data_IF_843730509550
#
_entry.id   IF_843730509550
#
_cell.length_a   1.000
_cell.length_b   1.000
_cell.length_c   1.000
_cell.angle_alpha   90.00
_cell.angle_beta   90.00
_cell.angle_gamma   90.00
#
_symmetry.space_group_name_H-M   'P 1'
#
loop_
_entity.id
_entity.type
_entity.pdbx_description
1 polymer ?
#
# COMPACT_ATOMS: atom_id res chain seq x y z
N UNK A 1 -23.62 5.31 1.80
CA UNK A 1 -22.70 5.71 0.35
C UNK A 1 -23.70 6.29 -0.46
N UNK A 2 -23.16 7.19 -1.19
CA UNK A 2 -24.11 8.40 -2.90
C UNK A 2 -23.34 8.53 -3.37
N UNK A 3 -23.24 8.06 -4.39
CA UNK A 3 -22.05 8.60 -5.40
C UNK A 3 -23.00 9.88 -6.07
N UNK A 4 -22.09 10.84 -6.23
CA UNK A 4 -22.27 12.14 -7.24
C UNK A 4 -21.71 11.71 -8.34
N UNK A 5 -22.68 11.92 -9.54
CA UNK A 5 -22.43 12.04 -10.85
C UNK A 5 -21.92 13.04 -11.62
N UNK A 6 -21.60 14.58 -10.73
CA UNK A 6 -21.51 15.19 -11.49
C UNK A 6 -19.53 15.71 -11.07
N UNK A 7 -19.49 15.33 -9.66
CA UNK A 7 -17.87 15.39 -9.20
C UNK A 7 -17.31 13.54 -9.15
N UNK A 8 -18.29 12.75 -9.95
CA UNK A 8 -17.64 11.47 -10.14
C UNK A 8 -16.93 11.05 -8.97
N UNK A 9 -17.47 11.05 -8.07
CA UNK A 9 -17.01 10.33 -6.49
C UNK A 9 -17.92 9.90 -5.43
N UNK A 10 -17.74 9.14 -4.56
CA UNK A 10 -18.75 8.58 -3.47
C UNK A 10 -18.63 9.54 -2.18
N UNK A 11 -19.84 9.74 -1.88
CA UNK A 11 -20.03 10.56 -0.79
C UNK A 11 -20.76 9.68 0.64
N UNK A 12 -19.70 9.60 1.57
CA UNK A 12 -20.33 9.36 3.00
C UNK A 12 -21.23 10.62 3.69
N UNK A 13 -22.32 10.31 3.38
CA UNK A 13 -22.94 11.43 3.82
C UNK A 13 -24.01 10.65 4.85
N UNK A 14 -24.19 11.29 6.02
CA UNK A 14 -25.46 10.91 6.93
C UNK A 14 -26.71 11.15 6.70
N UNK A 15 -27.45 10.17 6.54
CA UNK A 15 -29.26 9.98 5.88
C UNK A 15 -30.05 9.93 7.00
N UNK A 16 -30.88 10.32 7.16
CA UNK A 16 -32.72 9.53 7.89
C UNK A 16 -32.79 8.19 7.18
N UNK A 17 -32.88 7.52 8.08
CA UNK A 17 -33.27 5.85 8.03
C UNK A 17 -34.87 5.92 7.25
N UNK A 18 -35.08 4.48 6.82
CA UNK A 18 -36.36 4.25 6.02
C UNK A 18 -37.51 3.50 7.48
N UNK A 19 -38.53 3.76 7.64
CA UNK A 19 -39.38 3.13 8.26
C UNK A 19 -39.67 1.46 8.68
N UNK A 20 -39.00 1.12 7.36
CA UNK A 20 -38.51 -0.33 7.05
C UNK A 20 -37.48 -0.48 8.19
N UNK A 21 -35.87 0.13 7.67
CA UNK A 21 -35.13 0.41 8.55
C UNK A 21 -35.52 0.78 10.20
N UNK A 22 -35.99 0.89 10.86
CA UNK A 22 -36.53 1.19 11.73
C UNK A 22 -37.38 0.11 12.94
N UNK A 23 -38.44 -0.48 12.01
CA UNK A 23 -38.84 -1.66 12.00
C UNK A 23 -37.54 -2.65 11.97
N UNK A 24 -37.07 -3.04 11.49
CA UNK A 24 -35.86 -3.98 12.02
C UNK A 24 -34.82 -3.73 13.08
N UNK A 25 -34.27 -2.42 13.33
CA UNK A 25 -34.13 -2.65 14.42
C UNK A 25 -34.81 -2.77 15.94
N UNK A 26 -36.01 -1.75 15.42
CA UNK A 26 -37.06 -2.74 16.42
C UNK A 26 -36.79 -3.97 16.53
N UNK A 27 -37.44 -4.98 15.82
CA UNK A 27 -37.02 -6.28 16.04
C UNK A 27 -36.10 -6.99 16.66
N UNK A 28 -34.88 -6.73 16.22
CA UNK A 28 -33.46 -7.14 16.51
C UNK A 28 -33.65 -7.18 18.51
N UNK A 29 -34.21 -5.88 18.83
CA UNK A 29 -34.17 -5.90 20.76
C UNK A 29 -35.39 -7.13 20.91
N UNK A 30 -36.46 -8.00 20.04
CA UNK A 30 -37.30 -8.91 20.63
C UNK A 30 -36.87 -10.30 20.19
N UNK A 31 -35.80 -10.37 19.95
CA UNK A 31 -34.95 -12.17 19.23
C UNK A 31 -34.74 -13.08 20.48
N UNK A 32 -34.79 -12.95 21.85
CA UNK A 32 -34.74 -13.57 22.47
C UNK A 32 -36.13 -13.40 23.60
N UNK A 33 -36.21 -12.57 23.80
CA UNK A 33 -37.88 -12.28 24.68
C UNK A 33 -38.37 -11.05 24.61
N UNK A 34 -38.96 -10.90 25.57
CA UNK A 34 -39.75 -9.48 25.39
C UNK A 34 -38.64 -7.95 25.66
N UNK A 35 -38.55 -6.90 24.88
CA UNK A 35 -37.58 -6.16 24.48
C UNK A 35 -37.93 -4.69 23.90
N UNK A 36 -37.24 -3.92 24.74
CA UNK A 36 -37.97 -2.30 24.78
C UNK A 36 -36.61 -2.00 23.51
N UNK A 37 -37.51 -1.05 22.49
CA UNK A 37 -35.92 0.25 21.97
C UNK A 37 -36.31 0.82 21.85
N UNK A 38 -35.43 1.96 22.19
CA UNK A 38 -35.54 3.24 22.42
C UNK A 38 -34.93 4.29 21.10
N UNK A 39 -36.39 5.06 20.22
CA UNK A 39 -36.07 5.80 19.44
C UNK A 39 -35.82 7.15 19.65
N UNK A 40 -34.55 7.91 19.17
CA UNK A 40 -33.45 9.37 19.22
C UNK A 40 -34.24 10.24 18.29
N UNK A 41 -35.49 10.04 18.13
CA UNK A 41 -36.64 11.18 16.98
C UNK A 41 -38.08 10.84 17.82
N UNK A 42 -38.97 11.83 17.47
CA UNK A 42 -40.20 12.04 17.57
C UNK A 42 -40.73 10.98 16.58
N UNK A 43 -42.41 11.00 17.12
CA UNK A 43 -43.16 10.07 16.43
C UNK A 43 -43.64 10.92 14.81
N UNK A 44 -43.96 12.03 14.96
CA UNK A 44 -43.82 12.77 13.91
C UNK A 44 -42.76 12.80 12.45
N UNK A 45 -41.49 12.74 13.00
CA UNK A 45 -40.54 12.46 12.15
C UNK A 45 -40.53 10.69 11.92
N UNK A 46 -40.59 9.98 12.79
CA UNK A 46 -40.82 8.71 12.62
C UNK A 46 -41.89 8.69 10.79
N UNK A 47 -43.16 9.38 10.88
CA UNK A 47 -44.28 9.47 10.23
C UNK A 47 -43.35 10.07 9.05
N UNK A 48 -42.66 11.09 8.43
CA UNK A 48 -42.29 11.82 7.99
C UNK A 48 -41.32 10.95 7.24
N UNK A 49 -40.50 9.68 7.65
CA UNK A 49 -39.31 9.18 6.76
C UNK A 49 -40.30 8.21 6.08
N UNK A 50 -39.31 7.74 4.96
CA UNK A 50 -38.99 7.04 3.74
C UNK A 50 -39.56 5.71 3.96
N UNK A 51 -40.85 4.77 3.63
CA UNK A 51 -41.22 3.57 4.21
C UNK A 51 -39.78 2.33 3.65
N UNK A 52 -39.48 2.72 2.64
CA UNK A 52 -38.50 1.89 2.21
C UNK A 52 -37.07 2.60 1.69
N UNK A 53 -35.99 1.77 1.99
CA UNK A 53 -34.78 2.82 1.97
C UNK A 53 -34.41 2.60 -0.20
N UNK A 54 -34.15 3.62 -0.59
CA UNK A 54 -33.45 4.19 -1.56
C UNK A 54 -32.86 2.46 -2.18
N UNK A 55 -32.97 1.85 -3.19
CA UNK A 55 -32.36 0.97 -3.84
C UNK A 55 -31.19 0.72 -4.23
N UNK A 56 -29.90 0.27 -4.16
CA UNK A 56 -28.83 -0.05 -4.22
C UNK A 56 -28.02 0.67 -5.78
N UNK A 57 -28.77 0.34 -6.57
CA UNK A 57 -28.52 0.37 -7.94
C UNK A 57 -28.84 1.98 -8.77
N UNK A 58 -29.61 2.55 -7.81
CA UNK A 58 -29.98 4.35 -7.82
C UNK A 58 -28.58 5.13 -6.90
N UNK A 59 -27.70 3.98 -6.30
CA UNK A 59 -27.03 5.17 -4.91
C UNK A 59 -25.95 4.95 -4.96
N UNK A 60 -25.24 3.60 -6.25
CA UNK A 60 -23.80 3.41 -6.20
C UNK A 60 -23.64 3.72 -7.81
N UNK A 61 -21.95 3.35 -7.81
CA UNK A 61 -21.84 4.14 -9.53
C UNK A 61 -21.84 2.52 -10.25
N UNK A 62 -22.07 2.50 -11.34
CA UNK A 62 -22.51 1.35 -12.35
C UNK A 62 -21.73 1.05 -13.02
N UNK A 63 -20.40 1.74 -12.44
CA UNK A 63 -19.14 1.35 -14.08
C UNK A 63 -18.70 -0.15 -13.73
N UNK A 64 -18.90 -0.88 -12.20
CA UNK A 64 -18.09 -2.54 -12.19
C UNK A 64 -19.52 -3.06 -13.18
N UNK A 65 -20.67 -2.57 -12.64
CA UNK A 65 -21.98 -3.18 -13.18
C UNK A 65 -22.23 -3.30 -14.30
N UNK A 66 -21.53 -2.15 -15.42
CA UNK A 66 -22.05 -1.97 -16.67
C UNK A 66 -20.68 -3.24 -17.36
N UNK A 67 -19.76 -2.82 -17.01
CA UNK A 67 -18.56 -3.62 -17.16
C UNK A 67 -18.63 -5.50 -16.97
N UNK A 68 -19.61 -5.85 -16.25
CA UNK A 68 -20.05 -7.22 -15.54
C UNK A 68 -21.05 -7.40 -17.16
N UNK A 69 -22.15 -6.52 -17.34
CA UNK A 69 -23.20 -6.73 -18.05
C UNK A 69 -22.46 -6.66 -19.73
N UNK A 70 -21.30 -6.12 -20.33
CA UNK A 70 -20.73 -6.71 -20.96
C UNK A 70 -19.83 -7.43 -21.34
N UNK A 71 -19.47 -8.00 -20.02
CA UNK A 71 -18.60 -9.24 -20.47
C UNK A 71 -19.10 -10.66 -20.20
N UNK A 72 -20.45 -10.49 -19.61
CA UNK A 72 -21.77 -11.67 -20.29
C UNK A 72 -22.04 -11.38 -21.46
N UNK A 73 -21.24 -10.86 -22.56
CA UNK A 73 -21.61 -10.80 -23.94
C UNK A 73 -22.60 -11.06 -24.48
N UNK A 74 -23.62 -10.97 -24.03
CA UNK A 74 -25.31 -10.89 -24.59
C UNK A 74 -26.16 -10.16 -25.72
N UNK A 75 -25.03 -9.54 -26.22
CA UNK A 75 -24.96 -8.47 -27.43
C UNK A 75 -26.44 -7.37 -26.89
N UNK A 76 -27.30 -7.47 -26.06
CA UNK A 76 -28.09 -6.75 -25.73
C UNK A 76 -27.51 -5.10 -24.95
N UNK A 77 -28.06 -4.25 -25.50
CA UNK A 77 -27.69 -3.23 -24.59
C UNK A 77 -27.83 -3.34 -23.81
N UNK A 78 -27.37 -1.92 -22.43
CA UNK A 78 -27.11 -2.03 -21.05
C UNK A 78 -28.27 -1.22 -20.84
N UNK A 79 -28.72 -0.32 -21.91
CA UNK A 79 -30.12 0.20 -21.38
C UNK A 79 -31.31 -0.58 -21.68
N UNK A 80 -31.02 -1.55 -22.32
CA UNK A 80 -32.36 -2.62 -22.61
C UNK A 80 -32.42 -3.98 -21.63
N UNK A 81 -31.06 -3.88 -20.90
CA UNK A 81 -31.33 -5.04 -19.61
C UNK A 81 -32.31 -4.73 -18.79
N UNK A 82 -33.03 -6.24 -18.44
CA UNK A 82 -33.79 -6.43 -17.61
C UNK A 82 -34.13 -5.81 -16.54
N UNK A 83 -33.51 -4.56 -15.39
CA UNK A 83 -33.50 -4.87 -14.45
C UNK A 83 -34.72 -4.78 -13.47
N UNK A 84 -34.72 -5.36 -12.50
CA UNK A 84 -35.70 -5.43 -11.89
C UNK A 84 -36.03 -3.80 -11.38
N UNK A 85 -35.42 -2.64 -10.86
CA UNK A 85 -35.74 -1.45 -11.04
C UNK A 85 -34.14 -0.93 -12.05
N UNK A 86 -34.59 -0.74 -12.85
CA UNK A 86 -33.77 0.53 -13.71
C UNK A 86 -33.27 1.67 -13.08
N UNK A 87 -31.88 1.87 -13.42
CA UNK A 87 -30.88 2.74 -12.78
C UNK A 87 -31.66 4.05 -13.79
N UNK A 88 -31.54 5.38 -12.94
CA UNK A 88 -32.00 6.42 -14.30
C UNK A 88 -30.81 6.30 -15.46
N UNK A 89 -31.77 6.90 -16.15
CA UNK A 89 -30.82 6.66 -18.00
C UNK A 89 -29.30 7.68 -17.92
N UNK A 90 -29.68 9.03 -17.08
CA UNK A 90 -28.46 10.42 -17.06
C UNK A 90 -27.07 9.45 -16.84
N UNK A 91 -27.61 8.92 -15.20
CA UNK A 91 -26.36 8.26 -14.77
C UNK A 91 -25.93 7.18 -15.56
N UNK A 92 -26.43 6.70 -16.07
CA UNK A 92 -26.39 5.25 -16.80
C UNK A 92 -25.47 5.71 -18.39
N UNK A 93 -25.51 6.92 -19.14
CA UNK A 93 -25.48 7.28 -20.64
C UNK A 93 -23.83 7.75 -19.74
N UNK A 94 -24.06 8.64 -18.74
CA UNK A 94 -22.72 9.38 -18.36
C UNK A 94 -21.74 8.22 -17.46
N UNK A 95 -21.59 7.22 -17.20
CA UNK A 95 -21.22 5.93 -17.35
C UNK A 95 -20.48 5.65 -18.05
N UNK A 96 -21.21 5.32 -19.66
CA UNK A 96 -21.17 4.24 -20.49
C UNK A 96 -19.93 5.78 -21.35
N UNK A 97 -20.24 6.68 -21.53
CA UNK A 97 -19.35 8.15 -21.94
C UNK A 97 -17.89 7.76 -21.06
N UNK A 98 -17.81 7.65 -19.75
CA UNK A 98 -16.73 7.63 -18.77
C UNK A 98 -16.26 6.09 -19.97
N UNK A 99 -16.67 5.16 -19.23
CA UNK A 99 -15.77 3.93 -19.88
C UNK A 99 -15.15 3.92 -21.24
N UNK A 100 -16.30 4.22 -22.08
CA UNK A 100 -15.21 4.55 -23.68
C UNK A 100 -14.39 5.78 -23.44
N UNK A 101 -14.59 6.40 -22.91
CA UNK A 101 -13.38 7.70 -22.80
C UNK A 101 -11.93 6.85 -21.80
N UNK A 102 -12.11 6.28 -21.46
CA UNK A 102 -11.26 5.09 -20.56
C UNK A 102 -10.79 3.85 -21.25
N UNK A 103 -11.17 3.29 -22.45
CA UNK A 103 -11.10 2.36 -23.91
C UNK A 103 -11.06 1.48 -22.85
N UNK A 104 -12.22 1.63 -22.48
CA UNK A 104 -12.69 0.04 -21.24
C UNK A 104 -13.92 -0.34 -22.75
N UNK A 105 -14.89 0.50 -23.32
CA UNK A 105 -15.77 -0.23 -24.39
C UNK A 105 -15.41 0.50 -25.72
N UNK A 106 -15.95 -0.02 -26.26
CA UNK A 106 -15.34 -0.08 -28.03
C UNK A 106 -15.99 1.45 -28.72
N UNK A 107 -15.31 1.81 -28.72
CA UNK A 107 -15.86 3.63 -29.44
C UNK A 107 -16.87 3.20 -30.04
N UNK A 108 -17.01 2.61 -31.32
CA UNK A 108 -17.54 1.67 -32.52
C UNK A 108 -18.81 0.97 -32.33
N UNK A 109 -18.86 0.20 -31.03
CA UNK A 109 -20.09 -0.49 -30.80
C UNK A 109 -19.95 -0.17 -29.31
N UNK A 110 -20.77 0.53 -28.88
CA UNK A 110 -21.13 0.74 -27.06
C UNK A 110 -21.15 -1.11 -26.72
N UNK A 111 -21.82 -2.11 -27.78
CA UNK A 111 -21.65 -3.45 -26.94
C UNK A 111 -21.10 -4.29 -26.84
N UNK A 112 -19.87 -3.85 -27.24
CA UNK A 112 -18.48 -4.66 -27.29
C UNK A 112 -17.80 -4.15 -26.27
N UNK A 113 -16.71 -5.06 -24.96
CA UNK A 113 -15.73 -4.83 -24.63
C UNK A 113 -13.85 -4.70 -25.26
N UNK A 114 -13.47 -3.47 -25.22
CA UNK A 114 -11.89 -3.94 -25.66
C UNK A 114 -11.00 -4.82 -25.34
N UNK A 115 -10.15 -5.01 -26.03
CA UNK A 115 -9.26 -6.30 -25.20
C UNK A 115 -8.84 -6.18 -23.72
N UNK A 116 -8.80 -4.58 -23.49
CA UNK A 116 -8.26 -4.13 -21.99
C UNK A 116 -9.84 -4.16 -21.52
N UNK A 117 -10.64 -3.86 -21.84
CA UNK A 117 -12.32 -4.04 -20.62
C UNK A 117 -12.03 -5.49 -20.60
N UNK A 118 -11.81 -6.90 -21.37
CA UNK A 118 -12.17 -7.81 -21.18
C UNK A 118 -11.11 -8.42 -20.01
N UNK A 119 -10.08 -7.80 -20.08
CA UNK A 119 -8.81 -8.27 -18.71
C UNK A 119 -9.69 -7.53 -17.92
N UNK A 120 -9.83 -6.31 -17.65
CA UNK A 120 -10.64 -5.07 -16.81
C UNK A 120 -11.88 -6.10 -15.80
N UNK A 121 -12.35 -6.69 -16.75
CA UNK A 121 -13.98 -7.65 -16.12
C UNK A 121 -13.38 -8.52 -15.44
N UNK A 122 -12.05 -9.16 -15.89
CA UNK A 122 -11.57 -10.20 -15.02
C UNK A 122 -11.27 -10.18 -13.66
N UNK A 123 -10.30 -9.17 -13.33
CA UNK A 123 -10.16 -8.64 -11.98
C UNK A 123 -11.36 -7.61 -11.28
N UNK A 124 -11.34 -8.67 -10.07
CA UNK A 124 -12.11 -8.07 -8.89
C UNK A 124 -12.40 -6.95 -7.86
N UNK A 125 -11.63 -6.10 -8.76
CA UNK A 125 -11.00 -4.38 -8.31
C UNK A 125 -11.43 -3.45 -9.23
N UNK A 126 -11.45 -2.27 -9.17
CA UNK A 126 -12.26 -1.07 -8.98
C UNK A 126 -11.38 -0.86 -10.24
N UNK A 127 -12.09 -0.25 -11.31
CA UNK A 127 -11.80 0.09 -12.95
C UNK A 127 -10.20 0.86 -13.07
N UNK A 128 -10.14 1.90 -12.28
CA UNK A 128 -8.82 2.61 -12.30
C UNK A 128 -7.56 1.80 -11.65
N UNK A 129 -7.65 1.19 -10.35
CA UNK A 129 -6.71 0.20 -9.64
C UNK A 129 -6.46 -0.44 -10.70
N UNK A 130 -7.01 -1.75 -11.21
CA UNK A 130 -6.75 -2.68 -12.13
C UNK A 130 -6.29 -2.29 -13.47
N UNK A 131 -6.76 -0.95 -14.00
CA UNK A 131 -5.70 -0.38 -15.06
C UNK A 131 -4.19 0.11 -14.63
N UNK A 132 -4.38 0.57 -13.06
CA UNK A 132 -2.85 1.10 -12.64
C UNK A 132 -1.92 -0.27 -12.74
N UNK A 133 -2.63 -1.32 -12.37
CA UNK A 133 -2.32 -2.68 -12.16
C UNK A 133 -1.67 -3.24 -13.27
N UNK A 134 -2.28 -2.92 -14.52
CA UNK A 134 -2.42 -3.46 -16.15
C UNK A 134 -1.18 -2.77 -16.70
N UNK A 135 -1.29 -1.49 -16.54
CA UNK A 135 -0.38 -0.90 -16.89
C UNK A 135 1.25 -0.73 -16.56
N UNK A 136 1.19 -1.21 -14.64
CA UNK A 136 2.35 -1.09 -14.19
C UNK A 136 2.96 -2.44 -13.96
N UNK A 137 1.85 -3.21 -15.25
CA UNK A 137 2.60 -4.46 -15.63
C UNK A 137 3.39 -4.37 -16.95
N UNK A 138 2.71 -3.72 -18.13
CA UNK A 138 3.20 -3.45 -19.08
C UNK A 138 4.42 -2.24 -18.92
N UNK A 139 4.36 -1.68 -18.27
CA UNK A 139 5.91 -0.59 -17.45
C UNK A 139 6.97 -1.23 -16.89
N UNK A 140 6.71 -2.07 -15.94
CA UNK A 140 7.59 -3.30 -15.74
C UNK A 140 7.79 -2.64 -14.06
N UNK A 141 6.69 -2.23 -13.69
CA UNK A 141 6.75 -1.46 -12.48
C UNK A 141 5.48 -2.06 -11.56
N UNK A 142 5.69 -3.02 -11.31
CA UNK A 142 4.44 -3.84 -10.79
C UNK A 142 4.69 -3.53 -8.92
N UNK A 143 5.91 -3.75 -8.55
CA UNK A 143 5.91 -3.49 -7.07
C UNK A 143 6.06 -2.70 -6.39
N UNK A 144 5.70 -1.23 -7.20
CA UNK A 144 5.33 0.04 -6.61
C UNK A 144 3.74 0.02 -6.96
N UNK A 145 3.14 -0.05 -8.20
CA UNK A 145 1.53 0.10 -8.18
C UNK A 145 0.94 -1.08 -7.49
N UNK A 146 1.33 -2.18 -6.98
CA UNK A 146 0.63 -2.65 -5.52
C UNK A 146 1.04 -2.27 -4.40
N UNK A 147 1.87 -1.58 -4.11
CA UNK A 147 1.77 -1.07 -2.39
C UNK A 147 0.82 0.11 -2.80
N UNK A 148 0.98 0.76 -4.06
CA UNK A 148 0.24 2.11 -3.92
C UNK A 148 -1.32 1.43 -4.09
N UNK A 149 -2.18 0.62 -4.96
CA UNK A 149 -2.83 0.37 -5.25
C UNK A 149 -3.45 -0.60 -3.78
N UNK A 150 -2.75 -1.21 -3.49
CA UNK A 150 -3.35 -2.20 -1.67
C UNK A 150 -3.50 -0.35 -1.18
N UNK A 151 -2.23 0.43 -0.91
CA UNK A 151 -2.60 1.50 -0.12
C UNK A 151 -3.60 2.36 -0.29
N UNK A 152 -4.41 2.74 -1.64
CA UNK A 152 -5.41 3.47 -2.06
C UNK A 152 -7.14 2.48 -1.75
N UNK A 153 -6.60 1.52 -1.93
CA UNK A 153 -7.80 0.41 -1.29
C UNK A 153 -8.06 0.08 0.07
N UNK A 154 -7.06 0.65 0.81
CA UNK A 154 -6.92 0.23 2.33
C UNK A 154 -7.86 1.26 2.80
N UNK A 155 -8.29 2.27 4.15
CA UNK A 155 -8.71 3.55 5.00
C UNK A 155 -7.56 3.95 5.13
N UNK A 156 -7.04 5.32 5.11
CA UNK A 156 -6.00 6.23 5.31
C UNK A 156 -5.31 5.48 6.89
N UNK A 157 -3.65 5.06 6.59
CA UNK A 157 -3.26 4.34 7.59
C UNK A 157 -2.92 5.72 8.92
N UNK A 158 -3.21 7.38 8.83
CA UNK A 158 -2.92 8.30 9.08
C UNK A 158 -4.28 8.70 9.99
N UNK A 159 -3.73 8.83 11.32
CA UNK A 159 -5.02 8.71 12.02
C UNK A 159 -4.82 10.66 12.33
N UNK A 160 -6.31 10.91 12.68
CA UNK A 160 -6.57 12.41 13.31
C UNK A 160 -5.34 12.90 13.83
N UNK A 161 -5.09 12.24 14.95
CA UNK A 161 -3.59 12.78 15.62
C UNK A 161 -2.85 13.25 14.69
N UNK A 162 -2.15 12.36 13.69
CA UNK A 162 -1.27 12.71 12.42
C UNK A 162 -1.16 13.90 11.87
N UNK A 163 -2.45 14.38 11.69
CA UNK A 163 -2.67 15.90 11.60
C UNK A 163 -2.78 17.21 12.76
N UNK A 164 -3.44 16.93 14.39
CA UNK A 164 -3.57 17.93 15.05
C UNK A 164 -2.13 18.06 15.73
N UNK A 165 -1.60 17.22 15.99
CA UNK A 165 -0.48 16.93 17.07
C UNK A 165 0.75 17.44 16.58
N UNK A 166 1.66 18.45 17.31
CA UNK A 166 2.61 19.27 16.32
C UNK A 166 4.05 18.27 16.47
N UNK A 167 3.81 17.47 17.60
CA UNK A 167 4.95 16.31 17.60
C UNK A 167 5.12 14.96 16.62
N UNK A 168 3.40 15.02 16.30
CA UNK A 168 3.24 13.86 15.33
C UNK A 168 3.51 14.53 13.98
N UNK A 169 3.21 15.93 13.53
CA UNK A 169 3.36 16.76 12.49
C UNK A 169 4.79 16.33 11.86
N UNK A 170 5.55 17.09 12.94
CA UNK A 170 7.08 17.05 12.68
C UNK A 170 7.99 15.89 12.23
N UNK A 171 7.29 14.85 12.96
CA UNK A 171 7.93 13.43 12.91
C UNK A 171 7.56 13.18 11.94
N UNK A 172 6.37 13.35 10.61
CA UNK A 172 6.26 12.86 9.87
C UNK A 172 7.03 13.40 8.73
N UNK A 173 7.62 15.02 8.62
CA UNK A 173 7.89 15.90 7.90
C UNK A 173 8.88 14.56 6.70
N UNK A 174 9.69 13.63 7.62
CA UNK A 174 10.69 13.41 6.37
C UNK A 174 10.12 12.43 5.73
N UNK A 175 8.82 12.00 5.95
CA UNK A 175 8.16 10.87 5.05
C UNK A 175 7.50 10.91 4.09
N UNK A 176 7.26 12.69 4.23
CA UNK A 176 6.22 13.56 2.82
C UNK A 176 6.64 13.68 1.36
N UNK A 177 6.83 13.08 0.93
CA UNK A 177 6.79 12.96 -1.07
C UNK A 177 6.22 14.44 -1.17
N UNK A 178 7.17 15.30 -2.05
CA UNK A 178 6.82 16.95 -3.09
C UNK A 178 5.97 16.16 -4.62
N UNK A 179 6.28 14.80 -4.55
CA UNK A 179 5.52 14.21 -5.96
C UNK A 179 3.81 13.75 -5.60
N UNK A 180 3.43 13.42 -4.53
CA UNK A 180 2.18 13.52 -3.67
C UNK A 180 2.44 12.48 -3.05
N UNK A 181 0.71 12.63 -2.27
CA UNK A 181 0.33 11.68 -1.20
C UNK A 181 0.38 10.24 -1.40
N UNK A 182 0.07 9.56 -2.99
CA UNK A 182 0.20 8.05 -2.97
C UNK A 182 1.52 7.76 -2.78
N UNK A 183 2.49 8.99 -3.03
CA UNK A 183 4.80 8.29 -2.79
C UNK A 183 4.87 8.60 -1.43
N UNK A 184 4.13 9.62 -0.26
CA UNK A 184 3.96 9.51 0.70
C UNK A 184 3.72 8.03 1.41
N UNK A 185 2.46 7.97 0.89
CA UNK A 185 2.14 6.24 1.47
C UNK A 185 3.21 4.84 1.48
N UNK A 186 3.40 4.89 -0.01
CA UNK A 186 4.35 4.27 -0.28
C UNK A 186 6.34 4.79 0.45
N UNK A 187 6.77 6.01 0.92
CA UNK A 187 7.70 5.98 1.91
C UNK A 187 7.46 5.27 2.98
N UNK A 188 6.39 5.66 3.68
CA UNK A 188 6.03 5.13 5.48
C UNK A 188 5.61 3.70 5.21
N UNK A 189 5.22 3.17 4.13
CA UNK A 189 4.87 1.54 3.72
C UNK A 189 6.63 0.57 3.94
N UNK A 190 7.46 1.55 3.30
CA UNK A 190 8.55 0.64 3.15
C UNK A 190 9.36 1.31 3.98
N UNK A 191 9.41 2.47 5.43
CA UNK A 191 9.73 2.36 6.44
C UNK A 191 9.32 1.56 7.32
N UNK A 192 8.58 1.29 7.41
CA UNK A 192 7.58 0.04 8.15
C UNK A 192 7.99 -0.99 7.75
N UNK A 193 8.40 -1.29 6.68
CA UNK A 193 9.17 -3.06 6.22
C UNK A 193 10.43 -3.04 6.48
N UNK A 194 11.18 -1.49 7.02
CA UNK A 194 12.62 -1.62 6.94
C UNK A 194 12.58 -1.96 8.54
N UNK A 195 12.05 -1.30 9.45
CA UNK A 195 11.93 -1.36 10.75
C UNK A 195 11.22 -3.13 11.03
N UNK A 196 10.80 -3.69 10.48
CA UNK A 196 10.13 -4.65 10.66
C UNK A 196 11.23 -5.99 10.71
N UNK A 197 12.07 -5.83 9.25
CA UNK A 197 13.10 -6.64 9.04
C UNK A 197 14.42 -6.49 10.27
N UNK A 198 14.57 -5.56 10.61
CA UNK A 198 15.34 -5.34 11.18
C UNK A 198 15.61 -5.87 12.84
N UNK A 199 14.45 -6.46 13.37
CA UNK A 199 13.95 -7.34 14.74
C UNK A 199 13.34 -6.20 15.53
N UNK A 200 12.07 -5.55 15.22
CA UNK A 200 11.25 -6.39 16.00
C UNK A 200 10.70 -5.57 17.59
N UNK A 201 10.89 -4.38 17.32
CA UNK A 201 10.36 -3.36 19.26
C UNK A 201 9.97 -2.42 18.85
N UNK A 202 10.17 -1.72 18.15
CA UNK A 202 9.73 -0.38 17.90
C UNK A 202 8.82 0.18 16.63
N UNK A 203 8.11 -0.70 15.92
CA UNK A 203 7.22 -0.76 15.02
C UNK A 203 5.74 0.00 15.53
N UNK A 204 5.55 -0.61 16.22
CA UNK A 204 4.29 0.22 17.39
C UNK A 204 4.37 1.79 18.11
N UNK A 205 5.91 1.34 17.95
CA UNK A 205 6.58 2.97 19.07
C UNK A 205 6.40 4.04 17.76
N UNK A 206 7.11 3.85 16.86
CA UNK A 206 7.15 4.42 15.37
C UNK A 206 6.07 4.95 15.23
N UNK A 207 4.51 3.63 15.18
CA UNK A 207 3.95 4.02 14.78
C UNK A 207 2.68 4.96 15.16
N UNK A 208 3.28 5.17 16.52
CA UNK A 208 2.39 5.94 17.53
C UNK A 208 3.12 7.14 17.09
N UNK A 209 4.33 7.31 17.33
CA UNK A 209 5.05 8.48 17.10
C UNK A 209 4.73 9.33 15.77
N UNK A 210 4.11 8.82 14.82
CA UNK A 210 3.84 9.39 13.64
C UNK A 210 2.13 9.24 13.36
N UNK A 211 1.45 9.01 14.24
CA UNK A 211 -0.06 8.99 14.62
C UNK A 211 -0.28 8.11 13.59
N UNK A 212 0.15 7.13 13.36
CA UNK A 212 -0.14 6.51 12.24
C UNK A 212 -0.57 4.86 12.81
N UNK A 213 -1.75 4.34 12.33
CA UNK A 213 -2.30 2.69 12.76
C UNK A 213 -0.88 1.78 12.33
N UNK A 214 -0.95 1.15 12.97
CA UNK A 214 -0.02 0.02 12.40
C UNK A 214 -1.46 -1.37 11.80
N UNK A 215 -1.85 -1.28 11.96
CA UNK A 215 -3.11 -2.37 11.52
C UNK A 215 -3.37 -2.06 10.18
N UNK A 216 -3.53 -0.58 10.11
CA UNK A 216 -3.83 -0.92 8.04
C UNK A 216 -2.34 -1.25 7.50
N UNK A 217 -1.54 -1.24 7.73
CA UNK A 217 -0.05 -1.77 6.95
C UNK A 217 -0.25 -2.86 7.00
N UNK A 218 -0.75 -3.46 7.90
CA UNK A 218 -1.01 -5.24 7.98
C UNK A 218 -2.06 -5.51 6.63
N UNK A 219 -2.62 -4.67 6.99
CA UNK A 219 -3.88 -4.69 5.84
C UNK A 219 -3.38 -4.65 4.44
N UNK A 220 -2.67 -3.57 4.25
CA UNK A 220 -1.76 -3.09 2.80
C UNK A 220 -1.26 -4.32 2.58
N UNK A 221 -0.39 -5.05 3.69
CA UNK A 221 0.56 -6.02 3.23
C UNK A 221 -0.48 -7.38 2.60
N UNK A 222 -1.60 -7.59 3.35
CA UNK A 222 -2.48 -8.67 2.75
C UNK A 222 -3.10 -8.11 1.43
N UNK A 223 -3.66 -7.26 0.95
CA UNK A 223 -4.19 -6.50 -0.10
C UNK A 223 -2.88 -6.54 -0.99
N UNK A 224 -1.43 -6.28 -1.05
CA UNK A 224 -0.59 -6.13 -2.11
C UNK A 224 -0.60 -7.91 -2.73
N UNK A 225 -0.63 -9.02 -1.47
CA UNK A 225 -0.08 -10.22 -2.00
C UNK A 225 -1.71 -10.71 -2.50
N UNK A 226 -2.79 -10.57 -2.17
CA UNK A 226 -3.82 -10.42 -2.93
C UNK A 226 -4.11 -10.14 -4.37
N UNK A 227 -3.49 -8.87 -4.74
CA UNK A 227 -3.35 -8.09 -6.13
C UNK A 227 -2.30 -8.95 -6.84
N UNK A 228 -1.65 -9.18 -6.33
CA UNK A 228 -0.79 -10.28 -6.76
C UNK A 228 -0.72 -11.10 -7.29
N UNK A 229 -1.70 -11.94 -6.36
CA UNK A 229 -1.84 -13.17 -6.49
C UNK A 229 -3.30 -13.48 -8.23
N UNK A 230 -4.43 -12.39 -7.71
CA UNK A 230 -5.08 -12.34 -8.72
C UNK A 230 -4.45 -12.11 -10.31
N UNK A 231 -3.78 -10.93 -10.27
CA UNK A 231 -2.72 -10.79 -11.43
C UNK A 231 -2.21 -12.19 -12.14
N UNK A 232 -1.58 -12.83 -11.39
CA UNK A 232 -1.12 -14.33 -11.98
C UNK A 232 -1.92 -15.06 -12.45
N UNK A 233 -3.32 -14.70 -11.32
CA UNK A 233 -3.67 -15.91 -12.10
C UNK A 233 -5.08 -15.42 -13.13
N UNK A 234 -4.37 -14.18 -13.48
CA UNK A 234 -5.26 -13.59 -14.89
C UNK A 234 -3.84 -13.66 -15.89
N UNK A 235 -3.21 -14.45 -15.74
CA UNK A 235 -2.01 -14.45 -16.47
C UNK A 235 -1.34 -13.13 -16.89
N UNK A 236 -1.36 -12.15 -16.16
CA UNK A 236 -1.02 -11.13 -16.82
C UNK A 236 0.63 -10.67 -16.15
N UNK A 237 0.97 -11.76 -15.50
CA UNK A 237 2.47 -11.80 -14.45
C UNK A 237 2.97 -13.24 -14.68
N UNK A 238 4.38 -14.07 -14.86
CA UNK A 238 4.35 -15.14 -14.64
C UNK A 238 4.34 -15.69 -13.11
N UNK A 239 3.80 -16.47 -12.69
CA UNK A 239 4.41 -17.35 -11.43
C UNK A 239 5.71 -17.11 -11.19
N UNK A 240 5.99 -16.15 -10.34
CA UNK A 240 7.09 -16.52 -9.59
C UNK A 240 7.81 -18.10 -9.32
N UNK A 241 7.87 -18.65 -9.73
CA UNK A 241 7.50 -20.06 -9.24
C UNK A 241 8.64 -20.58 -8.08
N UNK A 242 8.89 -20.87 -7.19
CA UNK A 242 10.04 -21.64 -6.35
C UNK A 242 10.84 -22.27 -7.46
N UNK A 243 10.43 -22.45 -8.35
CA UNK A 243 11.50 -23.24 -10.24
C UNK A 243 13.07 -22.60 -10.08
N UNK A 244 13.05 -21.39 -9.82
CA UNK A 244 14.53 -20.80 -9.99
C UNK A 244 15.55 -21.42 -8.52
N UNK A 245 14.31 -21.82 -7.31
CA UNK A 245 15.27 -22.38 -6.18
C UNK A 245 15.40 -23.51 -6.82
N UNK A 246 14.61 -24.15 -6.95
CA UNK A 246 14.42 -25.67 -7.78
C UNK A 246 15.66 -25.92 -8.82
N UNK A 247 15.77 -25.37 -9.63
CA UNK A 247 16.38 -25.87 -10.69
C UNK A 247 17.90 -25.24 -10.40
N UNK A 248 18.49 -24.13 -9.48
CA UNK A 248 19.75 -24.11 -8.89
C UNK A 248 20.11 -25.36 -8.17
N UNK A 249 21.42 -25.47 -9.10
CA UNK A 249 22.23 -26.87 -8.65
C UNK A 249 22.93 -26.66 -6.70
N UNK A 250 22.65 -27.48 -5.92
CA UNK A 250 22.73 -27.04 -4.55
C UNK A 250 23.88 -26.60 -4.03
N UNK A 251 25.06 -26.43 -5.35
CA UNK A 251 26.34 -25.86 -4.68
C UNK A 251 25.87 -24.06 -5.23
N UNK A 252 25.02 -23.97 -6.24
CA UNK A 252 24.54 -22.36 -6.32
C UNK A 252 23.47 -21.90 -4.81
N UNK A 253 22.62 -22.71 -4.60
CA UNK A 253 22.46 -22.65 -3.52
C UNK A 253 22.81 -21.65 -2.35
N UNK A 254 23.97 -23.04 -1.92
CA UNK A 254 24.93 -22.70 -1.29
C UNK A 254 25.72 -21.54 -1.29
N UNK A 255 26.39 -21.07 -2.78
CA UNK A 255 26.46 -19.67 -3.07
C UNK A 255 26.30 -18.57 -2.69
N UNK A 256 24.72 -18.61 -3.18
CA UNK A 256 24.02 -17.24 -3.10
C UNK A 256 23.06 -17.08 -1.56
N UNK A 257 23.65 -18.19 -0.99
CA UNK A 257 22.90 -17.86 0.11
C UNK A 257 24.63 -17.59 1.14
N UNK A 258 25.89 -17.99 0.79
CA UNK A 258 26.84 -17.61 1.48
C UNK A 258 27.23 -16.08 0.97
N UNK A 259 26.45 -15.48 -0.06
CA UNK A 259 26.75 -14.25 -0.71
C UNK A 259 25.95 -13.37 0.04
N UNK A 260 25.04 -13.49 -0.08
CA UNK A 260 23.77 -12.74 1.19
C UNK A 260 24.08 -12.73 2.46
N UNK A 261 24.99 -13.54 3.36
CA UNK A 261 24.82 -13.65 4.37
C UNK A 261 26.30 -12.36 4.24
N UNK A 262 27.30 -12.89 3.71
CA UNK A 262 28.57 -11.92 3.41
C UNK A 262 27.60 -10.54 3.16
N UNK A 263 26.94 -9.96 2.32
CA UNK A 263 26.65 -9.14 1.98
C UNK A 263 25.87 -8.30 3.80
N UNK A 264 25.18 -9.35 3.97
CA UNK A 264 24.89 -8.70 5.52
C UNK A 264 25.45 -8.55 6.44
N UNK A 265 26.62 -8.87 6.37
CA UNK A 265 27.61 -8.97 7.38
C UNK A 265 28.70 -7.69 7.44
N UNK A 266 28.98 -7.24 5.84
CA UNK A 266 29.40 -6.36 5.51
C UNK A 266 28.28 -5.21 5.82
N UNK A 267 27.56 -5.14 5.55
CA UNK A 267 26.18 -4.36 5.67
C UNK A 267 26.07 -4.17 7.23
N UNK A 268 26.16 -4.58 8.21
CA UNK A 268 25.96 -4.53 9.44
C UNK A 268 27.60 -4.31 10.27
N UNK A 269 28.54 -4.50 9.29
CA UNK A 269 29.77 -3.84 10.13
C UNK A 269 29.97 -2.79 9.45
N UNK A 270 29.24 -2.23 8.64
CA UNK A 270 29.59 -0.81 7.52
C UNK A 270 28.43 -0.19 8.63
N UNK A 271 27.52 -0.34 9.27
CA UNK A 271 26.51 0.36 10.05
C UNK A 271 26.87 0.51 11.64
N UNK A 272 28.16 -0.74 12.35
CA UNK A 272 28.40 -0.68 13.37
C UNK A 272 29.30 0.66 13.75
N UNK A 273 29.92 0.97 13.02
CA UNK A 273 31.12 2.39 13.28
C UNK A 273 30.09 3.52 14.00
N UNK A 274 29.34 3.68 13.69
CA UNK A 274 28.21 5.21 13.95
C UNK A 274 27.94 5.48 14.97
N UNK A 275 27.91 4.69 16.05
CA UNK A 275 27.31 4.11 17.30
C UNK A 275 28.08 3.79 18.65
N UNK A 276 29.11 4.59 18.92
CA UNK A 276 29.90 4.78 20.24
C UNK A 276 29.05 5.09 21.33
N UNK A 277 28.12 4.37 22.39
CA UNK A 277 27.67 4.65 23.33
C UNK A 277 28.91 4.94 24.60
N UNK A 278 28.92 6.10 24.95
CA UNK A 278 29.81 6.25 25.79
C UNK A 278 29.72 5.62 27.35
N UNK A 279 29.90 4.75 27.88
CA UNK A 279 29.74 4.45 29.52
C UNK A 279 30.96 4.80 30.00
N UNK A 280 30.17 5.41 30.68
CA UNK A 280 30.96 5.96 32.19
C UNK A 280 31.45 5.06 33.24
N UNK A 281 32.59 4.22 33.01
CA UNK A 281 32.85 3.64 34.24
C UNK A 281 33.24 3.99 35.34
N UNK A 282 32.75 3.48 36.42
CA UNK A 282 32.69 3.65 37.86
C UNK A 282 34.40 3.82 38.51
N UNK A 283 35.05 4.64 39.19
CA UNK A 283 35.89 5.19 39.62
C UNK A 283 37.02 6.11 39.13
N UNK A 284 36.50 7.23 37.90
CA UNK A 284 37.25 8.02 37.65
C UNK A 284 36.92 9.36 38.03
N UNK A 285 37.59 9.88 39.02
CA UNK A 285 37.29 11.35 40.10
C UNK A 285 38.00 12.36 38.97
N UNK A 286 37.13 13.39 39.05
CA UNK A 286 37.34 14.42 38.24
C UNK A 286 38.26 15.37 37.53
N UNK A 287 39.09 15.17 38.92
CA UNK A 287 40.86 15.97 38.45
C UNK A 287 41.38 14.64 38.18
N UNK A 288 41.33 13.83 37.44
CA UNK A 288 42.32 12.79 36.22
C UNK A 288 42.24 13.67 35.23
N UNK A 289 41.05 14.17 34.86
CA UNK A 289 40.35 14.89 33.48
C UNK A 289 41.21 16.10 33.14
N UNK A 290 41.83 16.88 33.93
CA UNK A 290 42.54 17.86 34.00
C UNK A 290 43.68 18.27 33.48
N UNK A 291 44.39 17.04 33.97
CA UNK A 291 45.74 16.80 33.84
C UNK A 291 46.34 16.31 32.47
N UNK A 292 45.56 15.65 32.34
CA UNK A 292 45.47 14.88 30.99
C UNK A 292 45.35 15.95 29.78
N UNK A 293 45.00 17.18 29.43
CA UNK A 293 44.48 17.80 28.86
C UNK A 293 46.10 18.25 27.70
N UNK A 294 47.40 18.25 28.63
CA UNK A 294 48.35 19.12 28.05
C UNK A 294 49.36 18.22 27.68
N UNK A 295 49.10 16.77 27.11
CA UNK A 295 50.52 16.24 26.92
C UNK A 295 50.06 15.10 25.72
N UNK A 296 48.66 15.19 25.14
CA UNK A 296 47.99 14.24 24.45
C UNK A 296 48.27 14.81 22.79
N UNK A 297 48.68 15.74 22.52
CA UNK A 297 49.07 16.33 21.16
C UNK A 297 49.76 15.78 20.27
N UNK A 298 50.70 14.87 20.62
CA UNK A 298 51.72 14.23 19.86
C UNK A 298 51.59 12.90 19.35
N UNK A 299 50.80 12.05 20.03
CA UNK A 299 50.38 10.26 19.56
C UNK A 299 49.16 10.66 19.14
N UNK A 300 48.10 11.37 18.97
CA UNK A 300 46.66 11.51 17.82
C UNK A 300 47.38 11.62 16.21
N UNK A 301 48.37 12.31 15.59
CA UNK A 301 48.59 12.62 14.29
C UNK A 301 49.22 11.03 13.45
N UNK A 302 49.88 10.29 14.64
CA UNK A 302 50.46 9.09 13.57
C UNK A 302 49.37 7.86 13.50
N UNK A 303 48.16 7.94 14.04
CA UNK A 303 46.70 6.79 13.78
C UNK A 303 45.71 7.35 13.11
N UNK A 304 45.94 8.53 12.62
CA UNK A 304 45.10 9.01 11.50
C UNK A 304 45.73 9.09 9.81
N UNK A 305 46.45 8.83 9.46
CA UNK A 305 47.13 7.80 8.53
C UNK A 305 46.57 6.97 7.78
N UNK A 306 46.03 5.51 8.46
CA UNK A 306 45.62 4.49 8.57
C UNK A 306 43.97 4.37 7.69
N UNK A 307 43.50 5.90 7.58
CA UNK A 307 42.17 5.58 7.12
C UNK A 307 41.31 6.29 6.38
N UNK A 308 41.78 5.92 5.22
CA UNK A 308 40.30 6.07 3.70
C UNK A 308 40.43 4.63 3.16
N UNK A 309 41.28 3.79 2.94
CA UNK A 309 41.98 3.01 2.26
C UNK A 309 41.14 1.86 2.50
N UNK A 310 40.71 1.46 3.58
CA UNK A 310 40.11 0.28 4.12
C UNK A 310 38.05 0.48 4.15
N UNK A 311 37.82 1.79 3.82
CA UNK A 311 36.26 2.45 3.79
C UNK A 311 36.21 2.34 2.35
N UNK A 312 37.21 2.49 1.25
CA UNK A 312 36.93 2.36 -0.08
C UNK A 312 36.61 1.38 -0.29
N UNK A 313 37.91 0.34 0.37
CA UNK A 313 38.01 -1.51 -0.42
C UNK A 313 36.35 -1.60 0.24
N UNK A 314 35.63 -1.61 1.61
CA UNK A 314 34.92 -2.38 2.02
C UNK A 314 33.46 -2.07 1.39
N UNK A 315 33.30 -0.43 1.02
CA UNK A 315 32.30 0.12 0.18
C UNK A 315 32.47 -0.31 -1.42
N UNK A 316 33.24 -0.56 -2.13
CA UNK A 316 33.47 -1.20 -2.94
C UNK A 316 33.13 -2.93 -3.39
N UNK A 317 33.38 -3.30 -2.32
CA UNK A 317 33.08 -4.95 -1.70
C UNK A 317 31.56 -5.21 -1.64
N UNK A 318 30.69 -4.01 -1.19
CA UNK A 318 29.32 -4.46 -0.93
C UNK A 318 28.86 -3.82 -2.58
N UNK A 319 29.72 -2.86 -2.91
CA UNK A 319 28.89 -1.93 -4.59
C UNK A 319 29.21 -3.36 -5.81
N UNK A 320 30.10 -3.98 -5.41
CA UNK A 320 31.05 -5.33 -6.72
C UNK A 320 29.95 -6.17 -6.38
N UNK A 321 29.70 -6.91 -4.93
CA UNK A 321 28.48 -8.39 -4.68
C UNK A 321 27.56 -7.68 -4.77
N UNK A 322 26.68 -6.27 -4.93
CA UNK A 322 25.46 -5.96 -4.99
C UNK A 322 25.25 -5.69 -6.50
N UNK A 323 26.22 -5.40 -7.13
CA UNK A 323 26.17 -5.12 -8.58
C UNK A 323 26.84 -6.58 -9.10
N UNK A 324 27.40 -7.57 -8.54
CA UNK A 324 27.21 -8.95 -9.06
C UNK A 324 25.87 -9.82 -9.04
N UNK A 325 24.89 -9.68 -7.47
CA UNK A 325 24.03 -10.21 -7.59
C UNK A 325 22.69 -9.41 -8.39
N UNK A 326 22.79 -8.09 -8.85
CA UNK A 326 22.09 -7.63 -10.00
C UNK A 326 22.95 -7.78 -11.05
N UNK A 327 23.70 -7.88 -11.39
CA UNK A 327 23.92 -8.63 -13.14
C UNK A 327 23.62 -10.22 -13.47
N UNK A 328 23.21 -10.63 -12.81
CA UNK A 328 21.84 -11.98 -13.18
C UNK A 328 20.34 -10.98 -13.66
N UNK A 329 20.29 -10.03 -13.14
CA UNK A 329 18.99 -9.80 -13.62
C UNK A 329 19.00 -8.10 -14.50
N UNK A 330 19.75 -8.10 -15.31
CA UNK A 330 20.01 -7.04 -16.26
C UNK A 330 18.92 -5.45 -16.09
N UNK A 331 19.78 -4.86 -15.36
CA UNK A 331 19.97 -3.53 -15.84
C UNK A 331 18.80 -2.07 -16.00
N UNK A 332 18.54 -1.85 -15.42
CA UNK A 332 17.81 -0.40 -15.91
C UNK A 332 17.44 0.44 -14.67
N UNK A 333 18.52 0.53 -13.28
CA UNK A 333 18.62 0.74 -12.08
C UNK A 333 18.83 2.12 -11.79
N UNK A 334 19.75 2.91 -12.61
CA UNK A 334 20.70 4.17 -11.75
C UNK A 334 19.57 5.48 -11.47
N UNK A 335 18.45 5.36 -12.00
CA UNK A 335 17.71 6.51 -11.67
C UNK A 335 16.13 6.10 -10.69
N UNK A 336 16.11 4.80 -10.62
CA UNK A 336 15.00 3.94 -10.11
C UNK A 336 15.90 3.68 -8.54
N UNK A 337 16.87 3.29 -8.41
CA UNK A 337 17.69 2.69 -7.21
C UNK A 337 17.71 3.25 -5.71
N UNK A 338 17.09 4.06 -5.85
CA UNK A 338 16.75 5.31 -4.35
C UNK A 338 15.32 4.39 -4.19
N UNK A 339 14.46 3.53 -4.70
CA UNK A 339 13.27 3.03 -4.16
C UNK A 339 13.51 1.22 -4.89
N UNK A 340 14.59 0.86 -4.40
CA UNK A 340 14.33 -0.52 -4.60
C UNK A 340 13.78 -1.30 -3.31
N UNK A 341 12.84 -1.92 -3.81
CA UNK A 341 12.07 -3.46 -3.47
C UNK A 341 12.47 -4.29 -3.05
N UNK A 342 13.19 -4.85 -4.10
CA UNK A 342 13.57 -6.39 -4.74
C UNK A 342 14.37 -7.37 -3.03
N UNK A 343 14.70 -6.54 -2.60
CA UNK A 343 15.90 -6.79 -1.46
C UNK A 343 15.10 -7.15 -0.14
N UNK A 344 13.83 -6.72 -0.18
CA UNK A 344 12.80 -6.81 1.30
C UNK A 344 12.01 -8.19 1.31
N UNK A 345 12.05 -8.77 0.35
CA UNK A 345 10.75 -9.65 -0.21
C UNK A 345 11.10 -11.20 0.11
N UNK A 346 12.25 -11.70 -0.11
CA UNK A 346 12.72 -13.00 0.42
C UNK A 346 12.12 -13.44 1.79
N UNK A 347 11.66 -12.59 2.55
CA UNK A 347 11.38 -13.77 3.98
C UNK A 347 9.98 -12.68 4.28
N UNK A 348 8.99 -14.22 3.49
CA UNK A 348 7.68 -14.91 3.81
C UNK A 348 7.19 -16.09 3.17
#
# INVERSE_FOLDING_TARGET
MVYDPSIRTHKLTETWISKASANQRKGRAGRTGPGVCFRLYSEEEFSKMEDFTLPEIKRVSLDTLILQILDMNMQIDVRDFPFLESPEIGPLNQTLESLKSQGVVNALNEKMLTPLGIILARLPVDIPISKMLIYACVLNKLEIALTIAAGLSVQSPFTNRSFRDSDCVNSRQHLLSDIGDPFTLLRVYREWLKLRMDGGQDTRRWARQLGIEETRLFEITKLRRQFKEILEQAELIPKQEAKEWEELSSKERRMLVGEKRKLFDLKKKAGYEGKKTKILREGQHFDTILEKSGRGLEEEEEKERRGPQMLENTQDQIQHLEFSLLSSGKALERELATHKFDDIWLYN
#
